data_IF_195112818972
#
_entry.id   IF_195112818972
#
_cell.length_a   1.000
_cell.length_b   1.000
_cell.length_c   1.000
_cell.angle_alpha   90.00
_cell.angle_beta   90.00
_cell.angle_gamma   90.00
#
_symmetry.space_group_name_H-M   'P 1'
#
loop_
_entity.id
_entity.type
_entity.pdbx_description
1 polymer ?
#
# COMPACT_ATOMS: atom_id res chain seq x y z
N UNK A 1 -8.82 11.21 30.15
CA UNK A 1 -9.32 10.45 29.11
C UNK A 1 -9.14 11.38 27.95
N UNK A 2 -8.76 12.37 27.53
CA UNK A 2 -8.95 12.62 26.35
C UNK A 2 -8.20 12.78 25.58
N UNK A 3 -6.66 12.65 26.39
CA UNK A 3 -4.80 13.02 25.69
C UNK A 3 -4.82 11.53 24.95
N UNK A 4 -5.62 10.75 25.71
CA UNK A 4 -5.23 9.63 25.00
C UNK A 4 -6.05 9.13 23.81
N UNK A 5 -7.19 9.89 23.82
CA UNK A 5 -8.18 9.38 22.62
C UNK A 5 -7.67 10.67 21.48
N UNK A 6 -7.13 11.63 21.60
CA UNK A 6 -6.49 12.57 20.58
C UNK A 6 -5.05 12.06 20.17
N UNK A 7 -4.50 11.18 20.84
CA UNK A 7 -2.80 10.17 20.30
C UNK A 7 -3.62 9.30 19.45
N UNK A 8 -5.01 8.87 19.94
CA UNK A 8 -5.34 7.83 18.84
C UNK A 8 -6.09 8.25 17.67
N UNK A 9 -6.60 8.99 17.47
CA UNK A 9 -7.13 9.77 16.57
C UNK A 9 -6.07 10.34 15.68
N UNK A 10 -4.93 11.14 15.76
CA UNK A 10 -3.77 11.35 15.37
C UNK A 10 -3.00 10.28 14.99
N UNK A 11 -3.02 9.16 15.69
CA UNK A 11 -2.45 7.94 14.77
C UNK A 11 -2.97 7.35 14.12
N UNK A 12 -4.64 7.27 13.98
CA UNK A 12 -5.37 6.74 12.63
C UNK A 12 -5.01 7.54 11.59
N UNK A 13 -5.24 9.46 11.86
CA UNK A 13 -5.03 10.02 10.58
C UNK A 13 -3.14 9.89 9.89
N UNK A 14 -2.49 9.95 10.38
CA UNK A 14 -1.70 9.22 10.30
C UNK A 14 -1.59 7.71 9.38
N UNK A 15 -2.31 7.05 9.58
CA UNK A 15 -1.99 5.40 8.97
C UNK A 15 -2.87 5.99 7.71
N UNK A 16 -4.25 6.15 7.77
CA UNK A 16 -4.70 6.85 6.30
C UNK A 16 -3.75 7.81 5.43
N UNK A 17 -2.83 8.27 5.66
CA UNK A 17 -1.94 9.06 4.66
C UNK A 17 -0.71 8.13 4.57
N UNK A 18 -0.55 7.33 5.34
CA UNK A 18 0.63 6.51 5.08
C UNK A 18 0.14 4.80 4.11
N UNK A 19 -1.42 5.02 4.03
CA UNK A 19 -1.98 3.91 2.92
C UNK A 19 -1.88 4.84 1.90
N UNK A 20 -2.51 6.24 1.41
CA UNK A 20 -2.48 6.94 0.66
C UNK A 20 -1.24 7.28 -0.16
N UNK A 21 0.18 7.09 0.37
CA UNK A 21 1.14 7.23 -0.11
C UNK A 21 1.68 5.96 -0.30
N UNK A 22 1.35 4.84 0.09
CA UNK A 22 1.48 3.63 -0.20
C UNK A 22 1.15 2.94 -1.68
N UNK A 23 -0.22 3.78 -1.87
CA UNK A 23 -1.31 3.53 -3.28
C UNK A 23 -1.05 4.41 -4.48
N UNK A 24 0.30 5.27 -4.05
CA UNK A 24 0.76 6.43 -4.69
C UNK A 24 1.84 5.94 -5.45
N UNK A 25 2.75 5.20 -4.30
CA UNK A 25 4.00 4.52 -4.84
C UNK A 25 4.18 3.44 -5.29
N UNK A 26 3.18 2.40 -5.60
CA UNK A 26 2.79 0.95 -5.89
C UNK A 26 2.39 1.82 -7.88
N UNK A 27 1.28 2.59 -7.56
CA UNK A 27 1.25 2.65 -8.81
C UNK A 27 1.90 3.64 -9.86
N UNK A 28 3.29 4.26 -9.42
CA UNK A 28 4.17 4.75 -9.61
C UNK A 28 5.26 4.16 -9.99
N UNK A 29 5.38 2.76 -9.15
CA UNK A 29 6.51 1.55 -9.47
C UNK A 29 6.03 0.75 -10.62
N UNK A 30 4.57 0.24 -10.35
CA UNK A 30 3.72 -0.14 -12.26
C UNK A 30 3.57 0.06 -13.29
N UNK A 31 3.57 1.76 -13.35
CA UNK A 31 3.92 2.49 -14.34
C UNK A 31 5.17 2.43 -15.07
N UNK A 32 6.34 2.83 -13.91
CA UNK A 32 7.92 2.86 -14.39
C UNK A 32 8.46 1.43 -15.24
N UNK A 33 7.83 0.72 -14.42
CA UNK A 33 7.77 -1.18 -14.96
C UNK A 33 7.35 -1.23 -16.86
N UNK A 34 5.90 -0.68 -16.35
CA UNK A 34 5.59 -1.36 -17.88
C UNK A 34 5.83 0.00 -18.84
N UNK A 35 6.50 1.14 -18.72
CA UNK A 35 6.43 2.00 -19.39
C UNK A 35 8.27 1.61 -20.22
N UNK A 36 9.16 1.06 -19.13
CA UNK A 36 10.20 0.26 -19.11
C UNK A 36 9.64 -0.98 -20.36
N UNK A 37 9.19 -1.63 -19.61
CA UNK A 37 9.07 -3.01 -20.99
C UNK A 37 8.22 -2.47 -21.88
N UNK A 38 7.63 -1.47 -22.30
CA UNK A 38 6.81 -1.31 -23.66
C UNK A 38 8.50 -0.44 -24.47
N UNK A 39 8.69 0.36 -23.71
CA UNK A 39 9.91 0.98 -24.49
C UNK A 39 11.04 -0.22 -25.04
N UNK A 40 11.35 -1.08 -24.13
CA UNK A 40 12.23 -2.40 -24.77
C UNK A 40 11.41 -2.71 -25.83
N UNK A 41 10.11 -3.27 -25.83
CA UNK A 41 9.36 -4.21 -26.69
C UNK A 41 9.41 -3.36 -28.23
N UNK A 42 9.54 -1.97 -28.03
CA UNK A 42 9.87 -0.92 -29.03
C UNK A 42 11.05 -1.14 -30.10
N UNK A 43 12.13 -0.82 -28.97
CA UNK A 43 13.10 -0.24 -29.63
C UNK A 43 14.16 -1.66 -29.53
N UNK A 44 13.67 -2.82 -29.00
CA UNK A 44 14.56 -3.95 -29.22
C UNK A 44 14.09 -5.15 -30.10
N UNK A 45 12.92 -4.87 -30.21
CA UNK A 45 11.84 -5.81 -31.44
C UNK A 45 12.42 -6.19 -32.51
N UNK A 46 13.33 -7.37 -32.58
CA UNK A 46 14.20 -7.60 -33.81
C UNK A 46 15.96 -7.58 -33.57
N UNK A 47 16.17 -6.50 -32.44
CA UNK A 47 17.75 -6.31 -32.53
C UNK A 47 18.16 -6.59 -30.83
N UNK A 48 17.44 -7.73 -30.00
CA UNK A 48 18.25 -8.19 -28.92
C UNK A 48 19.69 -8.66 -29.47
N UNK A 49 20.77 -8.73 -28.78
CA UNK A 49 21.81 -8.94 -28.90
C UNK A 49 22.16 -9.94 -27.80
N UNK A 50 22.86 -10.77 -27.81
CA UNK A 50 22.81 -11.58 -26.97
C UNK A 50 21.67 -12.42 -25.88
N UNK A 51 22.19 -12.45 -24.84
CA UNK A 51 21.43 -12.84 -23.48
C UNK A 51 20.62 -11.46 -22.55
N UNK A 52 20.41 -10.33 -23.89
CA UNK A 52 19.69 -9.73 -23.31
C UNK A 52 18.05 -9.33 -22.85
N UNK A 53 17.42 -10.11 -23.82
CA UNK A 53 15.87 -10.64 -23.73
C UNK A 53 15.68 -11.89 -22.37
N UNK A 54 16.34 -12.39 -21.89
CA UNK A 54 16.39 -13.26 -21.00
C UNK A 54 16.55 -12.51 -19.50
N UNK A 55 17.77 -11.50 -19.58
CA UNK A 55 18.05 -11.02 -18.62
C UNK A 55 17.29 -9.73 -18.11
N UNK A 56 16.24 -9.09 -18.85
CA UNK A 56 15.30 -8.50 -19.01
C UNK A 56 13.87 -9.40 -18.12
N UNK A 57 13.78 -10.22 -19.00
CA UNK A 57 12.76 -11.20 -18.68
C UNK A 57 12.68 -11.93 -17.02
N UNK A 58 14.24 -11.94 -16.70
CA UNK A 58 14.23 -12.45 -15.25
C UNK A 58 14.01 -11.27 -14.43
N UNK A 59 14.27 -9.60 -14.72
CA UNK A 59 13.85 -8.75 -13.66
C UNK A 59 12.74 -8.37 -14.16
N UNK A 60 11.82 -7.96 -14.85
CA UNK A 60 10.10 -8.50 -14.88
C UNK A 60 9.71 -9.24 -14.00
N UNK A 61 10.15 -10.32 -13.74
CA UNK A 61 9.26 -11.54 -12.88
C UNK A 61 10.14 -10.87 -11.43
N UNK A 62 11.04 -10.58 -10.70
CA UNK A 62 11.30 -9.74 -9.78
C UNK A 62 10.38 -8.39 -9.55
N UNK A 63 10.34 -7.85 -11.09
CA UNK A 63 9.27 -6.72 -10.50
C UNK A 63 8.25 -6.89 -10.08
N UNK A 64 7.37 -7.70 -11.03
CA UNK A 64 6.04 -8.11 -10.86
C UNK A 64 5.84 -8.70 -9.43
N UNK A 65 6.71 -9.75 -9.11
CA UNK A 65 7.04 -10.31 -7.55
C UNK A 65 6.87 -8.77 -6.29
N UNK A 66 7.86 -8.18 -6.95
CA UNK A 66 7.36 -6.93 -5.77
C UNK A 66 6.30 -6.27 -5.51
N UNK A 67 5.90 -5.91 -6.56
CA UNK A 67 4.37 -5.11 -6.91
C UNK A 67 3.51 -6.44 -6.29
N UNK A 68 3.57 -7.62 -6.36
CA UNK A 68 2.67 -8.68 -5.59
C UNK A 68 2.85 -8.21 -3.92
N UNK A 69 4.12 -8.06 -3.45
CA UNK A 69 4.47 -7.91 -2.09
C UNK A 69 3.80 -6.97 -1.88
N UNK A 70 4.04 -5.66 -2.33
CA UNK A 70 3.69 -4.10 -1.75
C UNK A 70 2.09 -3.89 -2.13
N UNK A 71 1.34 -4.98 -2.79
CA UNK A 71 0.48 -5.25 -2.78
C UNK A 71 -0.77 -6.11 -1.62
N UNK A 72 0.19 -6.87 -1.34
CA UNK A 72 -0.20 -7.58 -0.10
C UNK A 72 -0.19 -6.72 1.03
N UNK A 73 1.09 -6.05 1.21
CA UNK A 73 1.16 -5.74 2.09
C UNK A 73 0.19 -3.71 2.36
N UNK A 74 -0.13 -3.66 1.63
CA UNK A 74 -1.14 -2.40 1.43
C UNK A 74 -2.61 -3.14 1.77
N UNK A 75 -2.86 -4.20 1.50
CA UNK A 75 -3.75 -4.94 2.02
C UNK A 75 -3.99 -5.46 3.42
N UNK A 76 -3.24 -5.55 3.83
CA UNK A 76 -2.67 -5.90 5.28
C UNK A 76 -2.97 -4.67 6.25
N UNK A 77 -2.29 -3.66 5.76
CA UNK A 77 -2.36 -2.23 6.35
C UNK A 77 -3.85 -1.72 6.10
N UNK A 78 -4.44 -1.86 5.31
CA UNK A 78 -6.39 -1.43 5.00
C UNK A 78 -6.94 -1.84 5.76
N UNK A 79 -7.07 -3.59 6.46
CA UNK A 79 -7.40 -4.33 7.45
C UNK A 79 -7.07 -4.09 8.50
N UNK A 80 -5.78 -3.39 9.04
CA UNK A 80 -5.22 -3.15 10.13
C UNK A 80 -5.89 -1.73 10.55
N UNK A 81 -6.01 -0.90 9.40
CA UNK A 81 -6.48 0.34 9.90
C UNK A 81 -8.26 0.15 10.66
N UNK A 82 -8.60 -0.38 9.62
CA UNK A 82 -10.29 -1.05 9.30
C UNK A 82 -10.80 -1.65 11.44
N UNK A 83 -9.86 -2.18 11.58
CA UNK A 83 -9.97 -3.30 12.48
C UNK A 83 -9.72 -2.13 13.57
N UNK A 84 -8.68 -1.46 13.54
CA UNK A 84 -8.72 -0.03 14.36
C UNK A 84 -9.90 0.88 14.55
N UNK A 85 -10.12 0.87 13.41
CA UNK A 85 -11.33 1.78 13.69
C UNK A 85 -12.44 1.79 14.33
N UNK A 86 -13.01 0.26 13.89
CA UNK A 86 -14.04 -0.24 14.78
C UNK A 86 -13.84 -0.41 15.96
N UNK A 87 -12.55 -0.91 16.57
CA UNK A 87 -11.91 -0.98 17.88
C UNK A 87 -12.21 -0.16 18.99
N UNK A 88 -11.75 1.73 17.98
CA UNK A 88 -11.99 2.65 18.49
C UNK A 88 -13.62 3.52 18.28
N UNK A 89 -14.20 2.79 17.74
CA UNK A 89 -15.56 3.93 17.60
C UNK A 89 -16.60 2.34 19.09
N UNK A 90 -15.92 1.48 18.68
CA UNK A 90 -16.59 0.52 20.12
C UNK A 90 -16.29 0.95 21.43
N UNK A 91 -14.64 1.38 21.68
CA UNK A 91 -14.49 2.16 22.68
C UNK A 91 -15.48 3.30 23.11
N UNK A 92 -15.55 4.38 22.37
CA UNK A 92 -16.04 5.08 22.15
C UNK A 92 -17.68 5.36 22.28
N UNK A 93 -18.59 4.35 22.14
CA UNK A 93 -19.59 4.15 22.34
C UNK A 93 -19.90 3.48 23.86
N UNK A 94 -19.08 2.99 24.23
CA UNK A 94 -18.77 2.33 25.86
C UNK A 94 -18.52 3.24 26.77
N UNK A 95 -17.71 4.26 26.74
CA UNK A 95 -17.47 4.83 26.91
C UNK A 95 -18.55 5.74 27.70
N UNK A 96 -19.23 6.94 25.94
CA UNK A 96 -20.37 7.12 26.15
C UNK A 96 -21.82 6.56 27.24
N UNK A 97 -21.89 5.51 26.89
CA UNK A 97 -22.87 4.69 27.52
C UNK A 97 -22.94 4.89 28.73
N UNK A 98 -21.08 4.80 29.46
CA UNK A 98 -21.07 4.67 30.87
C UNK A 98 -21.47 6.43 31.49
N UNK A 99 -20.61 7.27 30.95
CA UNK A 99 -21.56 8.60 31.21
C UNK A 99 -22.69 9.03 30.85
N UNK A 100 -23.36 8.59 30.23
CA UNK A 100 -24.94 9.09 30.02
C UNK A 100 -25.97 8.36 30.95
N UNK A 101 -25.65 7.34 31.44
CA UNK A 101 -25.96 6.07 32.41
C UNK A 101 -26.17 6.44 33.93
N UNK A 102 -25.69 7.17 34.01
CA UNK A 102 -25.29 7.56 35.48
C UNK A 102 -25.18 9.25 36.18
#
# INVERSE_FOLDING_TARGET
MSAELDFTKVNFGQMDLAQQDFVKILGSFEKATDDLLAKLRTELAGHWEGGAEEFFRQHEQKWNQAEAQMRLQLNELQRAVQIANENYRAAEARNKAIWYDG
#
